data_IF_178102254428
#
_entry.id   IF_178102254428
#
_cell.length_a   1.000
_cell.length_b   1.000
_cell.length_c   1.000
_cell.angle_alpha   90.00
_cell.angle_beta   90.00
_cell.angle_gamma   90.00
#
_symmetry.space_group_name_H-M   'P 1'
#
loop_
_entity.id
_entity.type
_entity.pdbx_description
1 polymer ?
#
# COMPACT_ATOMS: atom_id res chain seq x y z
N UNK A 1 2.96 -17.20 0.57
CA UNK A 1 2.92 -16.53 0.47
C UNK A 1 2.01 -15.27 1.70
N UNK A 2 2.93 -14.67 2.23
CA UNK A 2 2.17 -14.56 4.05
C UNK A 2 2.41 -12.90 4.64
N UNK A 3 2.46 -11.84 3.41
CA UNK A 3 2.76 -10.42 3.50
C UNK A 3 2.07 -10.21 2.80
N UNK A 4 1.68 -8.71 3.60
CA UNK A 4 0.47 -7.77 3.17
C UNK A 4 0.94 -7.45 1.69
N UNK A 5 0.63 -6.53 0.60
CA UNK A 5 0.21 -6.09 -0.36
C UNK A 5 0.10 -4.75 -0.10
N UNK A 6 1.66 -4.10 -0.30
CA UNK A 6 1.19 -2.69 -0.36
C UNK A 6 1.43 -1.97 -1.56
N UNK A 7 0.13 -1.03 -2.00
CA UNK A 7 0.15 -0.18 -3.54
C UNK A 7 0.71 1.25 -2.37
N UNK A 8 1.03 1.67 -3.67
CA UNK A 8 2.05 3.41 -2.98
C UNK A 8 2.07 4.38 -4.06
N UNK A 9 2.88 5.60 -4.61
CA UNK A 9 3.58 6.01 -5.64
C UNK A 9 5.08 5.50 -5.37
N UNK A 10 4.94 5.92 -7.10
CA UNK A 10 6.55 5.20 -7.71
C UNK A 10 8.13 5.61 -6.69
N UNK A 11 8.55 6.62 -6.03
CA UNK A 11 9.04 6.60 -5.50
C UNK A 11 9.12 6.80 -3.86
N UNK A 12 7.98 5.89 -3.48
CA UNK A 12 7.96 5.27 -2.05
C UNK A 12 7.73 3.73 -2.30
N UNK A 13 8.27 3.23 -3.03
CA UNK A 13 7.83 1.79 -3.69
C UNK A 13 8.95 0.91 -2.46
N UNK A 14 9.95 2.07 -2.02
CA UNK A 14 11.26 1.64 -1.71
C UNK A 14 10.79 0.75 0.53
N UNK A 15 10.20 2.35 0.74
CA UNK A 15 9.76 2.30 1.85
C UNK A 15 8.70 1.84 2.35
N UNK A 16 7.58 1.05 1.32
CA UNK A 16 7.06 0.79 1.40
C UNK A 16 7.38 -0.88 1.55
N UNK A 17 8.02 -1.10 0.82
CA UNK A 17 8.93 -2.88 1.27
C UNK A 17 9.39 -3.09 2.59
N UNK A 18 10.22 -1.33 2.79
CA UNK A 18 11.49 -2.26 3.92
C UNK A 18 9.67 -1.51 5.29
N UNK A 19 9.17 -0.47 5.38
CA UNK A 19 8.41 -0.38 6.34
C UNK A 19 7.22 -2.02 6.56
N UNK A 20 7.39 -2.40 5.27
CA UNK A 20 6.29 -3.64 5.61
C UNK A 20 7.43 -4.96 6.34
N UNK A 21 8.78 -5.09 6.15
CA UNK A 21 9.50 -5.85 6.84
C UNK A 21 9.81 -5.33 8.13
N UNK A 22 9.81 -4.27 8.59
CA UNK A 22 9.85 -3.54 10.03
C UNK A 22 8.78 -3.95 10.66
N UNK A 23 7.53 -3.78 9.97
CA UNK A 23 6.25 -3.40 10.53
C UNK A 23 5.96 -5.31 11.10
N UNK A 24 6.17 -6.47 10.21
CA UNK A 24 6.21 -7.57 10.21
C UNK A 24 7.18 -8.11 11.30
N UNK A 25 8.15 -8.08 11.24
CA UNK A 25 9.31 -8.21 12.45
C UNK A 25 8.45 -7.43 13.70
N UNK A 26 8.05 -6.94 14.15
CA UNK A 26 7.47 -6.08 14.80
C UNK A 26 6.39 -7.02 15.44
N UNK A 27 5.26 -7.55 14.44
CA UNK A 27 3.83 -8.07 15.03
C UNK A 27 4.43 -9.53 14.71
N UNK A 28 5.05 -10.41 14.06
CA UNK A 28 5.26 -11.42 13.40
C UNK A 28 6.59 -11.63 13.62
N UNK A 29 7.47 -11.69 14.51
CA UNK A 29 9.25 -12.16 14.12
C UNK A 29 9.45 -13.70 12.83
N UNK A 30 8.60 -14.54 14.34
CA UNK A 30 8.61 -15.76 13.71
C UNK A 30 8.64 -15.91 12.39
N UNK A 31 7.63 -15.54 11.60
CA UNK A 31 7.32 -15.30 10.01
C UNK A 31 8.61 -15.04 9.26
N UNK A 32 9.30 -14.15 10.08
CA UNK A 32 10.54 -13.46 8.85
C UNK A 32 11.73 -14.50 9.34
N UNK A 33 11.57 -15.03 10.53
CA UNK A 33 12.82 -16.06 11.11
C UNK A 33 13.12 -17.22 10.51
N UNK A 34 11.83 -17.71 9.43
CA UNK A 34 11.17 -19.08 9.36
C UNK A 34 10.91 -18.95 7.99
N UNK A 35 11.05 -17.96 6.63
CA UNK A 35 11.25 -17.55 5.65
C UNK A 35 11.51 -16.38 5.20
N UNK A 36 11.87 -16.39 4.01
CA UNK A 36 12.35 -15.24 3.37
C UNK A 36 11.33 -14.18 3.49
N UNK A 37 11.87 -12.88 3.86
CA UNK A 37 11.04 -12.01 4.12
C UNK A 37 10.56 -10.73 2.66
N UNK A 38 9.98 -11.60 1.64
CA UNK A 38 9.45 -11.08 0.46
C UNK A 38 8.29 -10.18 0.30
N UNK A 39 7.99 -8.86 0.67
CA UNK A 39 6.91 -8.03 0.46
C UNK A 39 6.87 -7.81 -0.67
N UNK A 40 5.37 -7.88 -0.85
CA UNK A 40 4.89 -7.23 -1.89
C UNK A 40 4.60 -5.87 -2.05
N UNK A 41 5.30 -4.88 -2.82
CA UNK A 41 5.12 -3.48 -2.75
C UNK A 41 4.89 -3.04 -4.57
N UNK A 42 3.75 -2.65 -4.62
CA UNK A 42 3.83 -1.70 -6.47
C UNK A 42 3.18 -0.56 -6.12
N UNK A 43 2.93 0.12 -7.14
CA UNK A 43 3.34 1.55 -7.30
C UNK A 43 2.42 1.87 -8.92
N UNK A 44 1.92 3.21 -8.76
CA UNK A 44 1.40 4.31 -9.52
C UNK A 44 2.09 5.67 -8.97
N UNK A 45 2.77 6.25 -10.66
CA UNK A 45 2.81 7.34 -10.65
C UNK A 45 1.99 9.04 -10.27
N UNK A 46 2.25 9.52 -9.30
CA UNK A 46 1.17 10.55 -8.91
C UNK A 46 1.94 12.04 -8.64
N UNK A 47 2.71 12.60 -9.50
CA UNK A 47 3.98 13.44 -9.37
C UNK A 47 3.60 14.61 -10.25
N UNK A 48 2.16 14.29 -10.68
CA UNK A 48 1.37 15.68 -11.39
C UNK A 48 0.56 16.69 -9.64
N UNK A 49 0.04 15.53 -9.13
CA UNK A 49 -0.55 16.10 -7.74
C UNK A 49 0.51 16.08 -6.84
N UNK A 50 2.03 15.40 -7.00
CA UNK A 50 2.17 15.28 -5.75
C UNK A 50 3.79 15.69 -5.55
N UNK A 51 4.24 16.32 -4.53
CA UNK A 51 5.64 16.16 -5.10
C UNK A 51 6.73 15.12 -4.51
N UNK A 52 6.83 14.24 -5.87
CA UNK A 52 7.23 12.85 -5.61
C UNK A 52 8.48 12.77 -5.39
N UNK A 53 9.55 14.21 -5.59
CA UNK A 53 10.62 13.59 -5.32
C UNK A 53 11.14 14.30 -3.48
N UNK A 54 9.96 14.54 -2.68
CA UNK A 54 10.37 15.19 -1.45
C UNK A 54 10.07 14.01 -0.39
N UNK A 55 9.90 12.58 -0.60
CA UNK A 55 9.84 11.48 0.04
C UNK A 55 8.98 11.42 1.23
N UNK A 56 7.55 11.70 0.81
CA UNK A 56 7.20 12.01 2.13
C UNK A 56 6.56 11.22 2.80
N UNK A 57 6.79 10.21 2.28
CA UNK A 57 5.99 8.88 2.63
C UNK A 57 7.29 7.77 4.17
N UNK A 58 6.72 7.69 4.83
CA UNK A 58 7.76 6.93 5.99
C UNK A 58 7.27 5.64 6.22
N UNK A 59 8.09 4.86 7.01
CA UNK A 59 7.86 3.38 7.93
C UNK A 59 6.84 3.58 8.40
N UNK A 60 6.45 4.77 9.00
CA UNK A 60 5.07 4.71 9.73
C UNK A 60 4.24 4.87 9.59
N UNK A 61 4.30 5.60 8.28
CA UNK A 61 2.68 5.39 7.56
C UNK A 61 2.37 4.31 7.26
N UNK A 62 3.29 3.63 6.19
CA UNK A 62 3.21 1.98 6.44
C UNK A 62 2.56 1.08 7.22
N UNK A 63 3.10 1.36 8.47
CA UNK A 63 2.27 0.70 9.86
C UNK A 63 1.56 1.24 10.14
N UNK A 64 1.24 2.34 9.99
CA UNK A 64 -0.22 2.95 10.12
C UNK A 64 -1.26 2.82 9.03
N UNK A 65 -0.88 2.49 7.97
CA UNK A 65 -1.69 1.61 7.05
C UNK A 65 -2.03 0.44 7.16
N UNK A 66 -1.03 -0.51 7.53
CA UNK A 66 -1.13 -1.77 8.16
C UNK A 66 -1.80 -2.36 9.37
N UNK A 67 -1.73 -1.41 10.36
CA UNK A 67 -1.71 -1.79 11.55
C UNK A 67 -3.65 -1.30 11.83
N UNK A 68 -4.56 -0.41 10.44
CA UNK A 68 -5.69 0.20 10.23
C UNK A 68 -6.10 -0.64 9.54
N UNK A 69 -5.84 -1.85 9.30
CA UNK A 69 -6.06 -2.66 7.64
C UNK A 69 -7.26 -3.51 8.20
N UNK A 70 -8.88 -3.49 7.86
CA UNK A 70 -9.86 -4.20 8.53
C UNK A 70 -10.39 -4.63 7.53
N UNK A 71 -11.51 -5.38 7.72
CA UNK A 71 -12.81 -6.03 6.76
C UNK A 71 -13.71 -4.98 6.50
N UNK A 72 -14.86 -5.37 5.82
CA UNK A 72 -16.05 -4.62 5.99
C UNK A 72 -15.92 -3.27 4.47
N UNK A 73 -16.99 -1.97 4.78
CA UNK A 73 -16.58 -1.28 3.54
C UNK A 73 -15.73 -0.62 3.45
N UNK A 74 -14.61 -0.56 2.13
CA UNK A 74 -13.40 0.35 1.64
C UNK A 74 -13.94 1.34 1.49
N UNK A 75 -13.05 2.17 1.44
CA UNK A 75 -12.89 3.68 1.20
C UNK A 75 -12.84 3.34 -0.12
N UNK A 76 -13.08 4.42 -0.76
CA UNK A 76 -12.51 4.63 -2.15
C UNK A 76 -12.26 6.00 -2.57
N UNK A 77 -11.68 6.48 -3.59
CA UNK A 77 -11.62 7.80 -4.07
C UNK A 77 -9.77 8.31 -3.82
N UNK A 78 -10.17 9.00 -3.16
CA UNK A 78 -8.04 10.06 -3.20
C UNK A 78 -7.81 9.46 -1.50
N UNK A 79 -7.71 8.26 -1.54
CA UNK A 79 -7.40 7.18 -0.31
C UNK A 79 -5.87 6.66 -0.71
N UNK A 80 -5.29 6.25 0.79
CA UNK A 80 -3.98 5.61 0.27
C UNK A 80 -3.09 5.45 -0.48
N UNK A 81 -2.60 4.78 -1.23
CA UNK A 81 -2.18 5.61 -2.90
C UNK A 81 -2.66 5.68 -3.89
N UNK A 82 -4.13 6.25 -3.39
CA UNK A 82 -4.49 6.20 -4.81
C UNK A 82 -5.24 7.67 -4.93
N UNK A 83 -4.59 8.16 -3.85
CA UNK A 83 -4.67 9.99 -3.10
C UNK A 83 -3.91 10.59 -4.24
N UNK A 84 -2.88 10.67 -5.10
CA UNK A 84 -2.24 11.84 -6.06
C UNK A 84 -2.96 11.02 -7.36
N UNK A 85 -3.74 10.16 -7.56
CA UNK A 85 -4.07 10.02 -8.85
C UNK A 85 -4.78 10.28 -9.33
N UNK A 86 -4.69 10.23 -10.92
CA UNK A 86 -5.30 10.71 -12.07
C UNK A 86 -5.76 9.42 -13.14
N UNK A 87 -7.17 9.25 -13.60
CA UNK A 87 -7.18 8.00 -14.48
C UNK A 87 -8.37 9.17 -15.96
N UNK A 88 -7.97 8.72 -16.70
CA UNK A 88 -8.75 9.49 -18.32
C UNK A 88 -8.62 11.33 -17.96
N UNK A 89 -8.25 11.99 -17.32
CA UNK A 89 -8.19 13.04 -17.50
C UNK A 89 -8.71 13.78 -15.83
N UNK A 90 -9.40 12.63 -15.34
CA UNK A 90 -9.98 12.97 -13.93
C UNK A 90 -9.66 12.75 -12.99
N UNK A 91 -10.02 13.17 -11.38
CA UNK A 91 -9.37 12.84 -10.29
C UNK A 91 -9.94 11.65 -10.11
N UNK A 92 -9.34 10.91 -9.53
CA UNK A 92 -9.37 9.00 -9.46
C UNK A 92 -8.77 8.98 -8.19
N UNK A 93 -8.24 7.63 -8.49
CA UNK A 93 -7.78 6.99 -6.50
C UNK A 93 -7.73 5.52 -6.79
N UNK A 94 -8.06 4.95 -5.40
CA UNK A 94 -9.06 3.55 -5.22
C UNK A 94 -9.95 3.10 -5.76
N UNK A 95 -9.91 1.98 -5.73
CA UNK A 95 -11.32 1.77 -6.40
C UNK A 95 -11.39 0.21 -6.18
N UNK A 96 -12.69 -0.66 -6.14
CA UNK A 96 -13.06 -1.87 -5.25
C UNK A 96 -14.54 -2.00 -6.25
N UNK A 97 -14.34 -3.48 -6.50
CA UNK A 97 -16.00 -4.37 -6.68
C UNK A 97 -15.56 -5.77 -6.44
N UNK A 98 -17.14 -6.37 -5.95
CA UNK A 98 -17.10 -7.83 -6.28
C UNK A 98 -18.36 -8.15 -6.95
N UNK A 99 -18.08 -9.38 -7.10
CA UNK A 99 -19.47 -10.74 -7.76
C UNK A 99 -18.96 -11.22 -7.46
N UNK A 100 -20.75 -12.34 -7.04
CA UNK A 100 -20.67 -13.79 -6.75
C UNK A 100 -20.81 -14.53 -8.14
N UNK A 101 -20.96 -15.56 -8.24
CA UNK A 101 -20.81 -16.44 -9.15
C UNK A 101 -21.27 -17.81 -9.34
N UNK A 102 -21.76 -18.63 -9.72
CA UNK A 102 -21.96 -20.04 -9.86
C UNK A 102 -21.31 -20.61 -10.27
N UNK A 103 -21.26 -21.88 -9.96
CA UNK A 103 -20.08 -23.07 -10.39
C UNK A 103 -21.26 -24.31 -11.35
#
# INVERSE_FOLDING_TARGET
FNFPITITNTHSCGVSRDGTLRWMNRVLPAAIDSAWGLPVAAETYDGFLNDINGHHLTSEHVAEALDGAAGGPVEEGSVGGGTGMITFGFKAGSGTASRIVAW
#
